data_IF_388645798786
#
_entry.id   IF_388645798786
#
_cell.length_a   1.000
_cell.length_b   1.000
_cell.length_c   1.000
_cell.angle_alpha   90.00
_cell.angle_beta   90.00
_cell.angle_gamma   90.00
#
_symmetry.space_group_name_H-M   'P 1'
#
loop_
_entity.id
_entity.type
_entity.pdbx_description
1 polymer ?
#
# COMPACT_ATOMS: atom_id res chain seq x y z
N UNK A 1 -0.41 10.35 8.04
CA UNK A 1 1.15 11.50 8.35
C UNK A 1 0.78 12.38 9.25
N UNK A 2 -0.41 13.48 9.25
CA UNK A 2 -0.33 14.76 9.51
C UNK A 2 -0.36 14.95 11.36
N UNK A 3 -1.31 13.65 11.46
CA UNK A 3 -1.05 13.47 13.77
C UNK A 3 -0.07 13.01 13.97
N UNK A 4 0.38 12.45 12.99
CA UNK A 4 1.62 11.36 13.92
C UNK A 4 3.22 12.13 13.06
N UNK A 5 3.15 12.84 12.18
CA UNK A 5 4.50 13.67 12.41
C UNK A 5 4.20 14.74 13.12
N UNK A 6 5.78 15.25 13.59
CA UNK A 6 5.91 16.17 14.58
C UNK A 6 5.71 17.86 13.45
N UNK A 7 4.93 18.36 14.48
CA UNK A 7 4.76 19.94 13.85
C UNK A 7 5.91 21.11 14.22
N UNK A 8 6.49 21.98 13.29
CA UNK A 8 7.39 22.66 13.24
C UNK A 8 7.72 23.76 14.69
N UNK A 9 6.03 24.55 14.79
CA UNK A 9 5.80 25.31 15.63
C UNK A 9 5.63 24.76 17.43
N UNK A 10 5.59 23.32 17.23
CA UNK A 10 5.57 22.83 18.85
C UNK A 10 5.88 21.57 19.14
N UNK A 11 7.27 21.42 18.28
CA UNK A 11 8.31 19.96 18.03
C UNK A 11 7.49 18.99 18.56
N UNK A 12 5.80 18.69 18.66
CA UNK A 12 5.18 17.50 18.98
C UNK A 12 4.17 16.90 17.79
N UNK A 13 3.61 15.67 17.84
CA UNK A 13 2.88 15.27 16.90
C UNK A 13 1.27 15.68 17.43
N UNK A 14 0.54 16.21 16.74
CA UNK A 14 -0.55 16.84 16.82
C UNK A 14 -1.78 15.40 17.79
N UNK A 15 -1.58 14.16 17.72
CA UNK A 15 -1.77 13.40 18.24
C UNK A 15 -1.60 13.19 19.88
N UNK A 16 0.33 13.23 20.40
CA UNK A 16 0.56 13.77 21.58
C UNK A 16 -0.41 14.97 22.09
N UNK A 17 -0.45 16.00 21.39
CA UNK A 17 -0.78 17.30 22.17
C UNK A 17 -2.29 16.99 22.65
N UNK A 18 -3.32 15.98 21.71
CA UNK A 18 -4.63 15.93 22.00
C UNK A 18 -4.82 14.64 23.06
N UNK A 19 -3.87 13.64 23.00
CA UNK A 19 -4.47 12.42 23.80
C UNK A 19 -2.93 12.20 25.20
N UNK A 20 -2.46 13.17 25.21
CA UNK A 20 -1.63 13.24 26.14
C UNK A 20 -0.44 12.14 26.41
N UNK A 21 -0.05 11.39 25.11
CA UNK A 21 0.66 10.42 24.39
C UNK A 21 1.02 10.16 23.05
N UNK A 22 2.08 9.42 22.63
CA UNK A 22 2.71 9.45 21.34
C UNK A 22 2.25 7.93 20.73
N UNK A 23 1.08 8.38 19.67
CA UNK A 23 0.82 7.28 19.04
C UNK A 23 1.34 6.34 18.40
N UNK A 24 1.09 4.61 19.08
CA UNK A 24 1.35 3.54 18.46
C UNK A 24 1.04 2.89 17.32
N UNK A 25 2.01 3.37 16.37
CA UNK A 25 2.08 2.57 14.59
C UNK A 25 1.93 1.60 14.50
N UNK A 26 0.99 0.72 13.94
CA UNK A 26 0.93 -0.76 13.96
C UNK A 26 2.20 -0.84 13.28
N UNK A 27 2.51 -2.28 12.88
CA UNK A 27 3.46 -2.87 12.57
C UNK A 27 3.65 -2.88 10.88
N UNK A 28 2.72 -2.86 10.62
CA UNK A 28 2.49 -2.35 9.13
C UNK A 28 3.00 -1.65 8.60
N UNK A 29 2.78 -0.15 9.30
CA UNK A 29 3.67 1.07 9.09
C UNK A 29 4.87 0.91 8.73
N UNK A 30 5.24 -0.02 9.63
CA UNK A 30 6.68 -0.06 10.08
C UNK A 30 7.73 -1.20 8.83
N UNK A 31 6.92 -2.48 9.23
CA UNK A 31 7.49 -3.05 8.30
C UNK A 31 6.70 -3.24 6.78
N UNK A 32 7.58 -3.66 5.78
CA UNK A 32 6.76 -3.28 4.41
C UNK A 32 6.34 -4.44 4.13
N UNK A 33 5.26 -4.76 3.66
CA UNK A 33 4.54 -6.17 3.28
C UNK A 33 5.33 -6.87 2.70
N UNK A 34 5.09 -8.19 2.38
CA UNK A 34 5.95 -9.01 1.05
C UNK A 34 5.43 -8.62 0.00
N UNK A 35 4.91 -8.32 -0.41
CA UNK A 35 4.84 -7.80 -1.70
C UNK A 35 5.01 -6.32 -2.28
N UNK A 36 5.02 -5.68 -0.59
CA UNK A 36 6.54 -4.49 -1.25
C UNK A 36 7.38 -4.94 -1.45
N UNK A 37 8.09 -5.11 -0.37
CA UNK A 37 9.35 -5.65 -0.39
C UNK A 37 10.00 -6.36 -1.51
N UNK A 38 9.20 -7.79 -1.94
CA UNK A 38 9.52 -8.12 -3.70
C UNK A 38 9.73 -7.17 -4.45
N UNK A 39 8.70 -6.03 -4.68
CA UNK A 39 9.03 -4.61 -5.66
C UNK A 39 9.98 -4.97 -5.55
N UNK A 40 10.94 -4.96 -4.25
CA UNK A 40 12.03 -3.58 -4.69
C UNK A 40 13.47 -4.49 -5.29
N UNK A 41 13.40 -6.10 -5.51
CA UNK A 41 14.04 -7.05 -6.04
C UNK A 41 13.40 -7.31 -7.71
N UNK A 42 12.20 -6.50 -7.79
CA UNK A 42 12.32 -6.40 -9.62
C UNK A 42 12.36 -5.19 -9.97
N UNK A 43 12.59 -5.57 -11.51
CA UNK A 43 12.62 -4.39 -12.16
C UNK A 43 11.72 -3.59 -12.38
N UNK A 44 11.36 -2.43 -12.35
CA UNK A 44 10.61 -1.07 -13.11
C UNK A 44 10.02 -2.15 -14.02
N UNK A 45 10.61 -1.92 -15.30
CA UNK A 45 10.07 -2.63 -16.31
C UNK A 45 9.00 -4.18 -16.22
N UNK A 46 10.39 -4.80 -15.21
CA UNK A 46 9.79 -6.39 -15.31
C UNK A 46 8.36 -6.51 -14.57
N UNK A 47 8.39 -5.38 -13.35
CA UNK A 47 6.71 -5.29 -12.63
C UNK A 47 5.74 -4.68 -13.25
N UNK A 48 6.04 -3.99 -13.92
CA UNK A 48 5.24 -2.92 -15.44
C UNK A 48 4.42 -4.44 -16.25
N UNK A 49 5.25 -4.72 -16.91
CA UNK A 49 5.25 -6.24 -17.88
C UNK A 49 4.30 -6.87 -16.64
N UNK A 50 4.50 -7.53 -15.85
CA UNK A 50 4.10 -8.69 -14.98
C UNK A 50 2.62 -8.72 -14.94
N UNK A 51 2.84 -6.79 -14.37
CA UNK A 51 1.31 -6.48 -13.46
C UNK A 51 0.56 -6.19 -14.52
N UNK A 52 1.00 -6.01 -16.19
CA UNK A 52 -0.09 -5.73 -17.24
C UNK A 52 -0.38 -7.17 -17.90
N UNK A 53 0.25 -8.28 -17.72
CA UNK A 53 0.19 -9.53 -18.21
C UNK A 53 -1.24 -10.47 -17.37
N UNK A 54 -1.07 -10.29 -15.91
CA UNK A 54 -2.25 -10.62 -14.81
C UNK A 54 -3.32 -9.71 -15.16
N UNK A 55 -2.87 -8.25 -15.29
CA UNK A 55 -4.77 -7.70 -15.67
C UNK A 55 -5.76 -8.58 -16.81
N UNK A 56 -4.58 -8.65 -17.59
CA UNK A 56 -5.03 -8.95 -19.04
C UNK A 56 -5.69 -10.96 -18.88
N UNK A 57 -4.66 -11.74 -18.08
CA UNK A 57 -5.57 -12.59 -17.65
C UNK A 57 -6.80 -12.81 -17.19
N UNK A 58 -7.09 -11.44 -16.43
CA UNK A 58 -8.25 -11.66 -15.36
C UNK A 58 -9.27 -10.70 -16.33
N UNK A 59 -8.98 -10.14 -17.30
CA UNK A 59 -9.97 -9.31 -18.08
C UNK A 59 -11.00 -10.74 -18.97
N UNK A 60 -9.84 -11.38 -19.12
CA UNK A 60 -9.85 -13.11 -20.16
C UNK A 60 -11.06 -13.93 -19.45
N UNK A 61 -10.35 -13.80 -17.71
CA UNK A 61 -11.62 -14.54 -17.22
C UNK A 61 -12.45 -14.06 -16.60
N UNK A 62 -13.17 -12.62 -16.49
CA UNK A 62 -14.01 -12.08 -16.43
C UNK A 62 -14.96 -11.66 -17.89
N UNK A 63 -14.47 -11.95 -19.07
CA UNK A 63 -15.28 -11.97 -20.40
C UNK A 63 -15.72 -13.62 -20.62
N UNK A 64 -14.93 -14.16 -20.17
CA UNK A 64 -15.46 -15.76 -20.19
C UNK A 64 -16.62 -16.04 -19.34
N UNK A 65 -16.68 -15.88 -17.74
CA UNK A 65 -17.40 -15.75 -16.91
C UNK A 65 -18.79 -14.90 -17.41
N UNK A 66 -18.62 -13.99 -18.10
CA UNK A 66 -20.16 -13.49 -18.63
C UNK A 66 -20.84 -13.87 -19.86
N UNK A 67 -19.71 -14.72 -20.44
CA UNK A 67 -20.11 -15.61 -21.99
C UNK A 67 -20.84 -16.89 -21.25
N UNK A 68 -20.34 -17.35 -20.47
CA UNK A 68 -21.12 -18.49 -19.60
C UNK A 68 -22.27 -18.44 -18.49
N UNK A 69 -22.71 -16.99 -18.55
CA UNK A 69 -23.84 -16.48 -18.11
C UNK A 69 -24.81 -16.64 -18.86
N UNK A 70 -24.67 -16.47 -20.03
CA UNK A 70 -26.15 -16.32 -21.20
C UNK A 70 -26.10 -17.93 -21.54
#
# INVERSE_FOLDING_TARGET
>A
AYRTSIRTPTGATPFSLIYGSEAVLPLEVQIPSLRVSLREFVSDEDYHQNRLAQLELLDEWHLNALEHHQ
#
